data_IF_861960045038
#
_entry.id   IF_861960045038
#
_cell.length_a   1.000
_cell.length_b   1.000
_cell.length_c   1.000
_cell.angle_alpha   90.00
_cell.angle_beta   90.00
_cell.angle_gamma   90.00
#
_symmetry.space_group_name_H-M   'P 1'
#
loop_
_entity.id
_entity.type
_entity.pdbx_description
1 polymer ?
#
# COMPACT_ATOMS: atom_id res chain seq x y z
N UNK A 1 9.22 -23.95 13.74
CA UNK A 1 8.76 -22.90 12.51
C UNK A 1 8.55 -21.63 12.82
N UNK A 2 8.84 -20.86 14.11
CA UNK A 2 8.55 -19.80 14.68
C UNK A 2 10.27 -18.87 13.66
N UNK A 3 11.20 -19.49 13.38
CA UNK A 3 12.58 -19.19 12.65
C UNK A 3 12.66 -18.14 11.42
N UNK A 4 11.61 -18.69 10.45
CA UNK A 4 11.16 -18.05 9.21
C UNK A 4 10.43 -16.92 9.31
N UNK A 5 9.47 -16.71 10.36
CA UNK A 5 8.30 -16.26 10.31
C UNK A 5 8.73 -14.80 10.31
N UNK A 6 8.42 -13.69 9.55
CA UNK A 6 9.13 -12.34 10.59
C UNK A 6 7.62 -11.55 10.42
N UNK A 7 7.19 -12.11 11.53
CA UNK A 7 5.83 -11.55 11.83
C UNK A 7 5.60 -11.12 13.46
N UNK A 8 7.39 -10.69 13.86
CA UNK A 8 7.42 -10.26 15.18
C UNK A 8 6.55 -8.50 15.08
N UNK A 9 5.51 -7.81 15.45
CA UNK A 9 4.95 -6.81 15.96
C UNK A 9 5.89 -5.84 16.57
N UNK A 10 6.83 -6.18 16.90
CA UNK A 10 7.72 -5.12 17.87
C UNK A 10 8.79 -4.87 17.00
N UNK A 11 8.51 -3.28 16.55
CA UNK A 11 9.23 -2.46 15.80
C UNK A 11 10.07 -1.31 16.25
N UNK A 12 10.39 -1.24 17.38
CA UNK A 12 10.35 -0.54 18.52
C UNK A 12 12.22 -0.11 18.40
N UNK A 13 12.55 -1.17 17.89
CA UNK A 13 14.32 -0.73 17.45
C UNK A 13 14.60 -0.89 16.43
N UNK A 14 13.23 -0.28 14.97
CA UNK A 14 13.52 -0.04 13.95
C UNK A 14 13.79 1.44 14.40
N UNK A 15 11.76 1.51 14.66
CA UNK A 15 11.11 3.09 14.85
C UNK A 15 12.68 4.07 15.49
N UNK A 16 13.25 3.64 16.78
CA UNK A 16 14.28 4.38 17.38
C UNK A 16 15.44 4.52 16.58
N UNK A 17 15.80 4.52 15.15
CA UNK A 17 16.96 4.20 14.50
C UNK A 17 16.38 5.23 13.36
N UNK A 18 14.98 5.73 13.32
CA UNK A 18 14.41 6.50 12.41
C UNK A 18 14.03 5.80 11.10
N UNK A 19 13.76 4.49 11.47
CA UNK A 19 13.32 3.60 10.10
C UNK A 19 12.02 4.41 9.20
N UNK A 20 11.39 3.95 8.45
CA UNK A 20 10.35 4.44 7.68
C UNK A 20 9.74 2.94 7.23
N UNK A 21 8.73 2.73 7.44
CA UNK A 21 7.95 1.11 6.51
C UNK A 21 7.39 1.58 5.48
N UNK A 22 7.19 1.13 4.48
CA UNK A 22 6.39 1.05 3.68
C UNK A 22 5.80 -0.43 3.24
N UNK A 23 4.76 -0.59 3.26
CA UNK A 23 4.09 -1.91 3.62
C UNK A 23 3.45 -1.78 2.02
N UNK A 24 3.19 -2.81 1.16
CA UNK A 24 2.38 -2.86 -0.09
C UNK A 24 2.01 -4.40 -0.12
N UNK A 25 0.58 -4.70 -0.76
CA UNK A 25 0.15 -5.75 -0.78
C UNK A 25 -1.45 -5.30 -2.36
N UNK A 26 -1.13 -6.44 -3.23
CA UNK A 26 -2.67 -6.62 -3.83
C UNK A 26 -3.78 -6.87 -3.17
N UNK A 27 -4.85 -6.55 -3.73
CA UNK A 27 -5.85 -7.37 -2.64
C UNK A 27 -6.67 -8.20 -3.61
N UNK A 28 -6.36 -8.99 -4.95
CA UNK A 28 -6.11 -9.75 -6.11
C UNK A 28 -4.82 -10.99 -5.38
N UNK A 29 -3.88 -10.39 -4.55
CA UNK A 29 -3.16 -11.83 -4.28
C UNK A 29 -4.01 -12.61 -3.67
N UNK A 30 -3.95 -14.22 -3.64
CA UNK A 30 -4.13 -15.44 -3.18
C UNK A 30 -5.47 -15.80 -4.03
N UNK A 31 -5.40 -15.74 -5.32
CA UNK A 31 -6.29 -16.77 -6.33
C UNK A 31 -5.54 -18.10 -6.76
N UNK A 32 -5.80 -18.68 -7.76
CA UNK A 32 -5.20 -19.83 -7.93
C UNK A 32 -4.79 -20.49 -8.22
N UNK A 33 -3.33 -19.21 -8.15
CA UNK A 33 -1.93 -19.56 -8.34
C UNK A 33 -1.18 -19.63 -7.08
N UNK A 34 -1.96 -19.84 -5.77
CA UNK A 34 -1.36 -20.44 -4.43
C UNK A 34 -0.58 -18.82 -3.86
N UNK A 35 -0.81 -17.95 -4.44
CA UNK A 35 -0.70 -16.57 -3.88
C UNK A 35 -0.68 -16.07 -2.45
N UNK A 36 -0.32 -15.43 -1.65
CA UNK A 36 -0.22 -14.59 -0.43
C UNK A 36 -1.64 -14.27 -0.29
N UNK A 37 -2.37 -14.77 0.99
CA UNK A 37 -3.24 -13.84 1.25
C UNK A 37 -3.28 -12.43 2.00
N UNK A 38 -3.82 -11.30 1.21
CA UNK A 38 -3.49 -9.87 1.30
C UNK A 38 -4.19 -9.80 2.65
N UNK A 39 -5.28 -10.30 3.27
CA UNK A 39 -5.68 -10.31 4.86
C UNK A 39 -4.22 -10.61 5.46
N UNK A 40 -3.60 -11.65 5.51
CA UNK A 40 -2.01 -11.52 6.62
C UNK A 40 -1.53 -10.15 6.92
N UNK A 41 -1.30 -9.32 6.13
CA UNK A 41 -0.51 -7.99 5.46
C UNK A 41 -1.29 -6.81 6.42
N UNK A 42 -2.50 -7.33 5.93
CA UNK A 42 -3.55 -6.64 6.93
C UNK A 42 -3.49 -6.32 8.59
N UNK A 43 -3.63 -8.03 8.60
CA UNK A 43 -3.77 -8.98 10.31
C UNK A 43 -2.28 -8.10 10.80
N UNK A 44 -1.01 -8.44 10.04
CA UNK A 44 0.33 -8.14 10.55
C UNK A 44 0.53 -5.93 10.82
N UNK A 45 -0.28 -5.65 9.73
CA UNK A 45 -0.43 -4.00 10.10
C UNK A 45 -0.94 -4.13 11.85
N UNK A 46 -2.06 -4.38 11.69
CA UNK A 46 -2.62 -4.25 12.67
C UNK A 46 -2.37 -4.55 14.28
N UNK A 47 -1.46 -5.84 13.72
CA UNK A 47 -1.01 -6.53 15.59
C UNK A 47 0.67 -5.47 15.47
N UNK A 48 1.21 -4.60 14.49
CA UNK A 48 2.46 -3.46 15.20
C UNK A 48 1.36 -2.36 15.75
N UNK A 49 0.47 -1.76 15.18
CA UNK A 49 -0.20 -0.94 15.64
C UNK A 49 -1.15 -1.46 17.37
N UNK A 50 -1.62 -2.55 17.43
CA UNK A 50 -1.54 -3.22 18.59
C UNK A 50 -0.10 -3.13 19.35
N UNK A 51 0.67 -3.90 19.14
CA UNK A 51 1.61 -3.62 19.81
C UNK A 51 2.76 -2.26 20.03
N UNK A 52 2.59 -1.41 19.43
CA UNK A 52 3.64 -0.02 19.19
C UNK A 52 2.33 0.75 19.93
N UNK A 53 0.98 0.73 19.96
CA UNK A 53 0.10 1.87 20.11
C UNK A 53 -0.35 2.80 19.22
N UNK A 54 -1.27 3.08 18.60
CA UNK A 54 -1.50 3.93 17.57
C UNK A 54 -1.83 5.56 18.08
N UNK A 55 -1.17 6.30 17.42
CA UNK A 55 -0.87 6.35 15.94
C UNK A 55 0.50 6.15 15.25
N UNK A 56 0.69 5.42 14.43
CA UNK A 56 2.02 5.37 13.96
C UNK A 56 2.48 5.81 12.44
N UNK A 57 1.90 6.33 11.90
CA UNK A 57 1.79 7.30 10.82
C UNK A 57 3.08 8.01 10.23
N UNK A 58 3.82 8.50 11.31
CA UNK A 58 4.84 9.19 11.16
C UNK A 58 6.11 8.19 10.36
N UNK A 59 5.88 6.54 10.42
CA UNK A 59 6.84 6.30 10.76
C UNK A 59 6.78 4.51 9.36
N UNK A 60 5.61 4.45 9.62
CA UNK A 60 4.58 2.94 9.24
C UNK A 60 3.45 3.59 8.42
N UNK A 61 3.46 3.29 7.02
CA UNK A 61 2.41 2.99 6.09
C UNK A 61 2.20 2.10 5.37
N UNK A 62 0.46 1.21 5.73
CA UNK A 62 0.22 0.24 4.33
C UNK A 62 -0.21 0.98 3.13
N UNK A 63 -0.25 0.47 2.39
CA UNK A 63 -0.89 0.36 0.69
C UNK A 63 -1.65 -0.51 0.04
N UNK A 64 -3.02 -0.74 0.36
CA UNK A 64 -3.67 -2.26 0.12
C UNK A 64 -4.09 -1.77 -1.40
N UNK A 65 -3.39 -2.44 -2.61
CA UNK A 65 -3.57 -1.77 -4.02
C UNK A 65 -4.92 -2.86 -5.00
N UNK A 66 -6.07 -2.43 -4.87
CA UNK A 66 -6.64 -2.89 -5.64
C UNK A 66 -6.82 -3.50 -7.52
N UNK A 67 -6.91 -4.93 -7.43
CA UNK A 67 -7.00 -5.75 -8.90
C UNK A 67 -5.55 -5.34 -8.65
N UNK A 68 -4.51 -5.29 -7.76
CA UNK A 68 -3.21 -5.81 -8.32
C UNK A 68 -2.68 -7.51 -7.69
N UNK A 69 -2.25 -8.35 -8.10
CA UNK A 69 -2.36 -9.63 -8.12
C UNK A 69 -0.90 -9.43 -7.09
N UNK A 70 0.22 -10.91 -6.71
CA UNK A 70 1.16 -11.21 -6.52
C UNK A 70 2.24 -10.00 -6.99
N UNK A 71 2.75 -9.13 -6.42
CA UNK A 71 3.61 -7.93 -6.67
C UNK A 71 3.36 -7.29 -7.72
N UNK A 72 2.70 -7.46 -8.73
CA UNK A 72 2.12 -7.02 -10.01
C UNK A 72 1.29 -7.95 -10.74
N UNK A 73 0.64 -7.40 -12.19
CA UNK A 73 -0.18 -7.86 -12.76
C UNK A 73 -1.64 -7.83 -12.22
N UNK A 74 -3.03 -8.40 -12.70
CA UNK A 74 -3.94 -8.66 -12.40
C UNK A 74 -5.00 -7.35 -13.09
N UNK A 75 -5.78 -7.38 -13.05
CA UNK A 75 -7.20 -6.19 -13.95
C UNK A 75 -6.92 -4.51 -13.84
N UNK A 76 -6.36 -4.65 -11.82
CA UNK A 76 -6.10 -3.43 -11.64
C UNK A 76 -4.71 -2.61 -12.31
N UNK A 77 -4.55 -1.11 -11.71
CA UNK A 77 -3.37 -0.69 -11.62
C UNK A 77 -1.97 -1.25 -10.60
N UNK A 78 -0.98 -1.66 -11.51
CA UNK A 78 -0.23 -2.10 -10.38
C UNK A 78 1.43 -1.67 -10.24
N UNK A 79 1.19 -0.46 -11.17
CA UNK A 79 2.80 0.10 -11.48
C UNK A 79 2.84 1.28 -10.61
N UNK A 80 3.57 0.82 -9.22
CA UNK A 80 3.91 2.13 -8.70
C UNK A 80 5.28 2.67 -8.15
N UNK A 81 5.72 3.96 -8.07
CA UNK A 81 7.27 3.85 -7.55
C UNK A 81 7.09 3.73 -6.42
N UNK A 82 7.07 2.85 -5.94
CA UNK A 82 7.26 2.85 -3.94
C UNK A 82 8.78 3.75 -3.47
N UNK A 83 9.94 3.39 -4.16
CA UNK A 83 11.14 3.93 -3.66
C UNK A 83 11.06 5.25 -3.72
N UNK A 84 10.56 5.49 -4.77
CA UNK A 84 10.77 7.16 -4.56
C UNK A 84 9.69 7.90 -3.61
N UNK A 85 8.74 6.81 -3.50
CA UNK A 85 7.73 7.51 -2.23
C UNK A 85 8.36 7.00 -1.17
N UNK A 86 9.33 6.13 -0.85
CA UNK A 86 9.76 6.06 0.26
C UNK A 86 11.47 6.90 0.90
N UNK A 87 12.17 6.94 -0.53
CA UNK A 87 13.40 8.01 -0.60
C UNK A 87 12.78 9.48 -0.11
N UNK A 88 11.58 9.87 -0.63
CA UNK A 88 10.94 10.70 -0.28
C UNK A 88 10.85 11.41 1.10
N UNK A 89 9.83 10.42 1.52
CA UNK A 89 9.82 10.42 3.13
C UNK A 89 10.77 10.72 3.79
N UNK A 90 11.85 9.29 3.40
CA UNK A 90 13.09 9.52 4.39
C UNK A 90 14.02 10.68 4.45
N UNK A 91 13.66 11.34 3.57
CA UNK A 91 14.61 12.60 3.14
C UNK A 91 14.16 13.59 3.43
N UNK A 92 12.68 14.09 3.09
CA UNK A 92 12.18 15.18 3.30
C UNK A 92 10.97 15.64 4.47
N UNK A 93 11.25 13.89 5.29
CA UNK A 93 9.87 13.92 6.57
C UNK A 93 8.58 13.86 6.17
N UNK A 94 8.21 13.76 4.47
CA UNK A 94 6.94 13.78 3.91
C UNK A 94 5.85 12.27 3.80
N UNK A 95 5.35 11.76 4.94
CA UNK A 95 4.59 10.40 4.36
C UNK A 95 4.11 10.25 3.91
N UNK A 96 3.75 9.37 2.74
CA UNK A 96 3.23 9.06 1.78
C UNK A 96 1.20 9.11 2.34
N UNK A 97 0.57 9.96 2.18
CA UNK A 97 -0.68 9.41 2.09
C UNK A 97 -1.38 8.76 1.07
N UNK A 98 -0.86 9.19 -0.17
CA UNK A 98 -1.66 9.03 -1.39
C UNK A 98 -0.46 8.66 -2.10
N UNK A 99 -0.54 7.94 -3.23
CA UNK A 99 0.22 7.24 -4.27
C UNK A 99 -0.56 7.41 -5.68
N UNK A 100 0.26 7.14 -6.67
CA UNK A 100 -0.37 7.00 -7.99
C UNK A 100 0.07 5.74 -8.60
N UNK A 101 -1.00 4.77 -8.99
CA UNK A 101 -0.80 3.19 -9.22
C UNK A 101 -1.15 3.63 -11.12
N UNK A 102 -0.48 3.24 -12.10
CA UNK A 102 -0.77 3.37 -13.06
C UNK A 102 -0.67 1.17 -13.52
N UNK A 103 -1.71 1.33 -14.40
CA UNK A 103 -1.74 0.05 -15.47
C UNK A 103 -1.14 0.63 -17.36
N UNK A 104 -0.35 -0.16 -17.45
CA UNK A 104 0.55 0.19 -18.76
C UNK A 104 0.10 -1.10 -19.54
N UNK A 105 -0.52 -1.09 -20.68
CA UNK A 105 -0.71 -2.05 -21.89
C UNK A 105 -0.31 -1.31 -23.35
N UNK A 106 0.28 -2.16 -24.26
CA UNK A 106 0.68 -1.60 -25.40
C UNK A 106 1.70 -0.85 -25.06
N UNK A 107 2.40 -0.52 -23.88
CA UNK A 107 3.54 0.48 -23.88
C UNK A 107 2.91 1.75 -23.55
N UNK A 108 1.77 1.80 -23.37
CA UNK A 108 0.57 3.29 -22.99
C UNK A 108 -0.25 3.27 -21.87
N UNK A 109 -0.22 4.10 -20.97
CA UNK A 109 -0.71 4.71 -19.46
C UNK A 109 -2.03 4.04 -19.85
N UNK A 110 -2.89 3.17 -19.69
CA UNK A 110 -4.35 2.93 -19.90
C UNK A 110 -5.47 3.32 -18.97
N UNK A 111 -4.68 2.97 -17.65
CA UNK A 111 -5.22 3.72 -16.16
C UNK A 111 -4.30 4.20 -15.28
N UNK A 112 -5.33 5.47 -14.50
CA UNK A 112 -4.55 5.27 -13.24
C UNK A 112 -5.16 5.87 -12.42
N UNK A 113 -5.01 5.36 -11.21
CA UNK A 113 -5.75 5.31 -9.43
C UNK A 113 -4.94 5.66 -8.53
N UNK A 114 -5.27 6.75 -7.48
CA UNK A 114 -4.85 6.96 -6.28
C UNK A 114 -4.99 5.70 -5.60
N UNK A 115 -3.79 5.30 -5.03
CA UNK A 115 -3.59 4.16 -3.68
C UNK A 115 -3.26 5.22 -2.42
N UNK A 116 -4.45 4.56 -1.42
CA UNK A 116 -4.79 5.56 -0.15
C UNK A 116 -3.80 4.92 0.70
N UNK A 117 -3.32 5.57 1.55
CA UNK A 117 -2.72 5.05 3.02
C UNK A 117 -4.12 3.78 3.84
N UNK A 118 -3.90 2.99 3.66
CA UNK A 118 -5.12 2.14 4.75
C UNK A 118 -5.43 2.57 6.16
N UNK A 119 -6.32 2.64 6.55
CA UNK A 119 -7.41 2.37 6.26
C UNK A 119 -8.27 2.99 5.30
N UNK A 120 -7.71 4.17 4.57
CA UNK A 120 -8.19 5.02 3.62
C UNK A 120 -8.33 4.60 2.32
N UNK A 121 -9.52 4.55 1.44
CA UNK A 121 -9.61 4.12 0.16
C UNK A 121 -10.17 5.20 -0.63
N UNK A 122 -9.70 4.98 -2.49
CA UNK A 122 -9.91 5.68 -3.04
C UNK A 122 -11.43 5.60 -3.79
N UNK A 123 -12.30 6.73 -3.03
CA UNK A 123 -13.56 7.05 -4.00
C UNK A 123 -13.29 7.82 -4.87
N UNK A 124 -14.22 7.26 -5.84
CA UNK A 124 -14.79 8.00 -7.29
C UNK A 124 -15.81 9.34 -7.12
N UNK A 125 -15.29 10.90 -7.83
CA UNK A 125 -15.81 11.73 -7.18
C UNK A 125 -17.39 11.32 -7.68
N UNK A 126 -17.98 10.84 -9.08
CA UNK A 126 -18.75 10.76 -9.89
C UNK A 126 -18.97 11.09 -11.14
N UNK A 127 -17.90 12.10 -11.53
CA UNK A 127 -17.41 13.03 -12.10
C UNK A 127 -16.26 12.53 -13.40
N UNK A 128 -16.18 12.74 -14.26
CA UNK A 128 -14.84 12.35 -15.44
C UNK A 128 -14.59 10.85 -15.66
N UNK A 129 -13.40 10.56 -16.14
CA UNK A 129 -13.28 9.26 -16.63
C UNK A 129 -12.88 8.20 -15.12
N UNK A 130 -13.24 7.24 -15.37
CA UNK A 130 -13.21 6.05 -13.91
C UNK A 130 -11.29 5.54 -14.07
N UNK A 131 -10.77 5.92 -15.20
CA UNK A 131 -9.46 5.75 -15.52
C UNK A 131 -8.20 7.08 -15.36
N UNK A 132 -9.46 7.82 -14.58
CA UNK A 132 -8.02 8.62 -14.18
C UNK A 132 -8.47 9.30 -12.93
N UNK A 133 -6.51 8.85 -11.93
CA UNK A 133 -6.99 9.16 -10.85
C UNK A 133 -7.28 10.77 -10.19
N UNK A 134 -7.11 11.74 -11.29
CA UNK A 134 -8.00 12.74 -10.72
C UNK A 134 -9.28 12.96 -10.79
N UNK A 135 -9.65 11.91 -11.17
CA UNK A 135 -11.30 11.60 -10.48
C UNK A 135 -11.54 11.03 -9.04
N UNK A 136 -10.83 10.76 -8.20
CA UNK A 136 -11.11 9.84 -7.10
C UNK A 136 -10.11 10.75 -5.69
N UNK A 137 -10.93 10.77 -4.60
CA UNK A 137 -10.49 10.98 -3.57
C UNK A 137 -10.21 10.31 -2.72
N UNK A 138 -8.97 10.04 -1.63
CA UNK A 138 -8.63 9.30 -0.81
C UNK A 138 -9.68 9.56 0.88
N UNK A 139 -10.69 8.19 0.94
CA UNK A 139 -11.81 8.39 2.26
C UNK A 139 -11.81 7.33 2.98
N UNK A 140 -11.92 7.07 4.20
CA UNK A 140 -11.95 6.32 5.08
C UNK A 140 -13.61 6.00 5.43
N UNK A 141 -13.95 4.37 5.05
CA UNK A 141 -14.86 4.17 5.06
C UNK A 141 -16.22 3.85 5.96
#
# INVERSE_FOLDING_TARGET
AGFIDAVNPDLSAFRARGGKLLIYHGWNDGGSDGAISPLNTVNYYASVLARMGSPQQDWLRLFMVPGMAHCGGGPGPNQVNWMAALERWRESGIAPDRLIASRVSDNHVNMTRPICSYPSVAKYNGVGSRNDAANFVCKVL
#
